data_IF_344301321464
#
_entry.id   IF_344301321464
#
_cell.length_a   1.000
_cell.length_b   1.000
_cell.length_c   1.000
_cell.angle_alpha   90.00
_cell.angle_beta   90.00
_cell.angle_gamma   90.00
#
_symmetry.space_group_name_H-M   'P 1'
#
loop_
_entity.id
_entity.type
_entity.pdbx_description
1 polymer ?
#
# COMPACT_ATOMS: atom_id res chain seq x y z
N UNK A 1 -5.64 32.94 -11.82
CA UNK A 1 -6.57 31.73 -11.92
C UNK A 1 -5.70 31.15 -13.16
N UNK A 2 -4.87 30.36 -12.34
CA UNK A 2 -3.89 29.92 -13.30
C UNK A 2 -3.59 28.13 -13.15
N UNK A 3 -4.55 27.11 -12.30
CA UNK A 3 -4.70 26.04 -11.97
C UNK A 3 -5.49 25.66 -13.15
N UNK A 4 -6.68 25.96 -13.89
CA UNK A 4 -7.56 25.43 -14.67
C UNK A 4 -7.14 24.88 -15.87
N UNK A 5 -5.66 25.93 -16.36
CA UNK A 5 -4.76 25.48 -17.50
C UNK A 5 -3.62 24.13 -17.45
N UNK A 6 -3.68 23.94 -16.62
CA UNK A 6 -2.52 22.42 -16.18
C UNK A 6 -3.39 21.44 -16.59
N UNK A 7 -4.57 21.35 -16.15
CA UNK A 7 -5.33 19.90 -15.82
C UNK A 7 -5.55 19.58 -17.27
N UNK A 8 -5.90 20.80 -18.05
CA UNK A 8 -6.37 20.17 -19.19
C UNK A 8 -5.07 19.77 -19.97
N UNK A 9 -3.76 20.20 -19.70
CA UNK A 9 -2.91 20.02 -20.59
C UNK A 9 -2.42 18.00 -20.34
N UNK A 10 -2.41 18.19 -19.15
CA UNK A 10 -2.39 16.34 -18.78
C UNK A 10 -2.93 15.49 -19.49
N UNK A 11 -4.92 16.19 -19.58
CA UNK A 11 -5.23 15.00 -19.84
C UNK A 11 -5.34 14.79 -21.11
N UNK A 12 -5.22 15.58 -21.99
CA UNK A 12 -4.20 15.48 -23.65
C UNK A 12 -2.86 14.82 -23.94
N UNK A 13 -2.38 15.09 -23.18
CA UNK A 13 -1.24 14.39 -23.23
C UNK A 13 -1.55 12.88 -22.81
N UNK A 14 -2.41 12.60 -21.85
CA UNK A 14 -2.48 10.42 -21.60
C UNK A 14 -3.32 10.42 -22.69
N UNK A 15 -4.22 11.08 -23.46
CA UNK A 15 -5.21 10.35 -24.61
C UNK A 15 -3.92 10.44 -25.87
N UNK A 16 -3.41 11.23 -26.25
CA UNK A 16 -1.91 11.35 -27.01
C UNK A 16 -1.16 9.46 -27.20
N UNK A 17 -0.77 9.45 -25.39
CA UNK A 17 -0.25 8.68 -25.26
C UNK A 17 -0.80 7.05 -25.79
N UNK A 18 -2.16 7.04 -25.10
CA UNK A 18 -3.31 5.85 -25.52
C UNK A 18 -3.20 5.04 -26.87
N UNK A 19 -3.20 6.57 -27.70
CA UNK A 19 -3.11 6.12 -28.91
C UNK A 19 -1.84 5.19 -29.70
N UNK A 20 -0.96 5.63 -28.98
CA UNK A 20 0.62 5.07 -29.22
C UNK A 20 0.78 3.66 -28.74
N UNK A 21 -0.14 3.32 -27.86
CA UNK A 21 -0.36 1.69 -27.21
C UNK A 21 -1.01 1.11 -28.10
N UNK A 22 -1.62 1.28 -28.97
CA UNK A 22 -2.73 0.14 -29.32
C UNK A 22 -2.00 -0.17 -31.26
N UNK A 23 -0.57 0.21 -31.18
CA UNK A 23 0.26 -0.56 -32.61
C UNK A 23 1.62 -1.17 -31.87
N UNK A 24 1.51 -1.94 -31.02
CA UNK A 24 2.44 -2.99 -31.04
C UNK A 24 2.00 -4.18 -31.51
N UNK A 25 2.66 -4.72 -32.59
CA UNK A 25 3.54 -5.80 -32.90
C UNK A 25 2.74 -7.02 -32.05
N UNK A 26 1.94 -8.30 -32.59
CA UNK A 26 1.66 -9.34 -32.20
C UNK A 26 2.69 -9.98 -31.22
N UNK A 27 3.28 -10.07 -30.40
CA UNK A 27 4.33 -10.86 -29.62
C UNK A 27 3.07 -11.75 -28.76
N UNK A 28 3.55 -13.26 -28.64
CA UNK A 28 3.22 -14.59 -28.68
C UNK A 28 2.24 -14.09 -27.19
N UNK A 29 1.21 -13.78 -26.82
CA UNK A 29 0.23 -13.92 -25.44
C UNK A 29 0.51 -14.93 -25.14
N UNK A 30 1.32 -15.83 -24.56
CA UNK A 30 0.96 -17.25 -24.08
C UNK A 30 0.00 -17.15 -22.53
N UNK A 31 -1.34 -17.37 -22.62
CA UNK A 31 -1.79 -17.84 -21.49
C UNK A 31 -1.49 -18.62 -20.84
N UNK A 32 -0.05 -18.37 -19.51
CA UNK A 32 0.28 -18.98 -18.53
C UNK A 32 -0.72 -19.55 -17.47
N UNK A 33 -1.74 -20.41 -18.34
CA UNK A 33 -2.63 -21.37 -16.81
C UNK A 33 -1.64 -21.61 -16.01
N UNK A 34 -1.59 -21.21 -14.52
CA UNK A 34 -1.26 -21.95 -13.49
C UNK A 34 -1.58 -22.48 -13.17
N UNK A 35 -1.99 -24.10 -13.58
CA UNK A 35 -2.65 -25.29 -13.27
C UNK A 35 -2.31 -25.15 -11.16
N UNK A 36 -3.37 -25.66 -11.04
CA UNK A 36 -4.36 -25.78 -9.83
C UNK A 36 -3.02 -27.17 -9.19
N UNK A 37 -2.09 -27.01 -8.78
CA UNK A 37 -1.49 -28.01 -7.90
C UNK A 37 -2.00 -28.52 -7.12
N UNK A 38 -2.41 -30.10 -7.63
CA UNK A 38 -3.25 -31.45 -7.44
C UNK A 38 -3.17 -31.43 -4.97
N UNK A 39 -3.81 -31.00 -4.44
CA UNK A 39 -4.00 -31.42 -3.05
C UNK A 39 -4.05 -32.84 -3.19
N UNK A 40 -2.87 -33.67 -3.03
CA UNK A 40 -2.76 -34.70 -3.15
C UNK A 40 -1.65 -35.71 -3.06
N UNK A 41 -1.40 -35.76 -1.49
CA UNK A 41 -0.53 -36.68 -1.46
C UNK A 41 0.58 -36.56 -1.03
N UNK A 42 1.55 -37.08 0.41
CA UNK A 42 2.55 -37.95 0.02
C UNK A 42 3.77 -36.94 1.04
N UNK A 43 4.13 -37.23 2.23
CA UNK A 43 5.22 -36.89 2.87
C UNK A 43 6.50 -36.71 2.39
N UNK A 44 7.61 -35.09 2.64
CA UNK A 44 8.21 -34.71 2.10
C UNK A 44 8.65 -33.80 3.20
N UNK A 45 9.73 -34.32 4.10
CA UNK A 45 10.46 -33.33 4.99
C UNK A 45 10.65 -32.11 4.34
N UNK A 46 10.84 -30.91 4.25
CA UNK A 46 11.17 -30.02 3.28
C UNK A 46 10.28 -28.82 3.81
N UNK A 47 11.34 -27.66 5.29
CA UNK A 47 10.54 -26.37 5.57
C UNK A 47 10.08 -25.75 4.74
N UNK A 48 9.57 -25.63 3.27
CA UNK A 48 9.38 -24.53 2.34
C UNK A 48 7.66 -24.58 1.95
N UNK A 49 7.06 -24.75 3.38
CA UNK A 49 5.55 -24.63 3.24
C UNK A 49 5.57 -23.05 3.65
N UNK A 50 4.56 -22.22 1.98
CA UNK A 50 4.22 -20.67 2.62
C UNK A 50 4.33 -20.29 3.70
N UNK A 51 5.66 -19.64 4.20
CA UNK A 51 5.62 -18.61 5.85
C UNK A 51 4.51 -17.72 5.78
N UNK A 52 3.74 -17.35 4.97
CA UNK A 52 2.17 -16.66 5.65
C UNK A 52 0.96 -17.83 6.14
N UNK A 53 0.68 -18.71 4.87
CA UNK A 53 -0.06 -19.70 5.47
C UNK A 53 -0.25 -20.67 6.58
N UNK A 54 0.65 -21.23 6.81
CA UNK A 54 0.76 -22.49 7.94
C UNK A 54 1.79 -21.84 8.81
N UNK A 55 2.07 -20.74 9.22
CA UNK A 55 3.19 -20.70 9.94
C UNK A 55 2.43 -21.04 11.54
N UNK A 56 3.10 -21.35 12.38
CA UNK A 56 2.98 -22.05 13.83
C UNK A 56 2.40 -20.70 14.96
N UNK A 57 3.09 -19.62 14.15
CA UNK A 57 2.78 -18.44 15.51
C UNK A 57 1.83 -17.32 14.46
N UNK A 58 1.02 -16.92 14.51
CA UNK A 58 -0.29 -15.63 13.85
C UNK A 58 0.65 -14.36 13.11
N UNK A 59 1.82 -13.92 14.27
CA UNK A 59 2.58 -12.46 14.13
C UNK A 59 4.10 -13.78 14.21
N UNK A 60 4.56 -13.03 13.40
CA UNK A 60 6.55 -13.39 13.38
C UNK A 60 7.24 -12.04 13.46
N UNK A 61 6.60 -11.62 15.07
CA UNK A 61 7.48 -9.90 15.19
C UNK A 61 9.26 -10.46 15.51
N UNK A 62 9.80 -11.66 15.80
CA UNK A 62 11.69 -11.55 16.02
C UNK A 62 12.25 -11.69 14.97
N UNK A 63 11.08 -12.08 14.02
CA UNK A 63 11.68 -11.84 12.25
C UNK A 63 11.91 -10.60 11.58
N UNK A 64 10.93 -9.75 12.03
CA UNK A 64 10.79 -8.28 11.44
C UNK A 64 12.44 -7.55 11.69
N UNK A 65 12.76 -7.44 10.54
CA UNK A 65 13.98 -6.10 10.77
C UNK A 65 13.58 -4.72 11.25
N UNK A 66 14.31 -4.51 12.45
CA UNK A 66 14.70 -3.33 12.91
C UNK A 66 13.36 -3.14 14.11
N UNK A 67 12.93 -4.32 14.21
CA UNK A 67 11.66 -4.54 15.74
C UNK A 67 11.65 -3.28 16.64
N UNK A 68 12.75 -3.35 17.17
CA UNK A 68 13.15 -2.51 18.32
C UNK A 68 13.05 -1.19 18.46
N UNK A 69 13.01 -0.64 16.70
CA UNK A 69 13.04 0.54 16.44
C UNK A 69 11.23 1.38 16.12
N UNK A 70 11.03 0.02 15.72
CA UNK A 70 9.48 0.09 14.37
C UNK A 70 8.78 0.32 15.71
N UNK A 71 8.65 -0.84 16.98
CA UNK A 71 7.66 -0.87 17.63
C UNK A 71 7.58 0.60 18.34
N UNK A 72 9.01 1.01 19.00
CA UNK A 72 8.64 2.01 20.15
C UNK A 72 8.20 3.23 19.04
N UNK A 73 8.90 3.40 17.73
CA UNK A 73 8.06 4.40 17.05
C UNK A 73 6.82 4.38 15.92
N UNK A 74 6.00 3.40 16.37
CA UNK A 74 4.54 2.98 16.17
C UNK A 74 3.50 3.50 16.98
N UNK A 75 4.51 3.24 18.50
CA UNK A 75 3.45 3.62 19.85
C UNK A 75 4.37 5.05 19.61
N UNK A 76 5.09 5.83 19.56
CA UNK A 76 4.89 7.13 19.68
C UNK A 76 4.56 8.18 18.84
N UNK A 77 4.41 7.01 17.48
CA UNK A 77 3.15 8.11 16.29
C UNK A 77 1.96 7.74 16.72
N UNK A 78 1.09 7.25 17.27
CA UNK A 78 0.04 6.80 17.44
C UNK A 78 -0.64 7.45 18.61
N UNK A 79 0.34 7.46 19.50
CA UNK A 79 -0.01 8.25 21.12
C UNK A 79 0.31 9.72 20.50
N UNK A 80 1.06 10.56 19.90
CA UNK A 80 1.59 11.84 19.38
C UNK A 80 0.17 12.28 18.42
N UNK A 81 -0.95 11.08 17.72
CA UNK A 81 -1.50 11.68 16.66
C UNK A 81 -3.11 11.64 18.19
N UNK A 82 -3.08 10.94 19.02
CA UNK A 82 -3.93 10.80 19.90
C UNK A 82 -4.37 12.21 20.68
N UNK A 83 -2.84 12.85 20.82
CA UNK A 83 -2.88 14.39 21.82
C UNK A 83 -2.94 15.26 20.76
N UNK A 84 -2.34 15.19 19.55
CA UNK A 84 -2.48 16.15 18.83
C UNK A 84 -3.56 16.71 18.48
N UNK A 85 -4.25 15.55 17.46
CA UNK A 85 -5.71 15.94 17.04
C UNK A 85 -6.41 17.00 18.12
N UNK A 86 -6.92 16.45 19.36
CA UNK A 86 -7.78 17.09 20.35
C UNK A 86 -6.95 18.69 20.44
N UNK A 87 -5.88 18.71 20.63
CA UNK A 87 -5.39 20.10 20.90
C UNK A 87 -5.57 20.78 19.97
N UNK A 88 -5.51 20.40 18.59
CA UNK A 88 -5.68 21.02 17.18
C UNK A 88 -6.94 21.65 16.91
N UNK A 89 -8.05 20.40 17.97
CA UNK A 89 -9.08 20.67 17.30
C UNK A 89 -9.66 22.10 18.60
N UNK A 90 -9.35 22.06 19.46
CA UNK A 90 -9.36 23.05 20.55
C UNK A 90 -9.14 24.45 19.91
N UNK A 91 -7.88 24.35 19.70
CA UNK A 91 -7.19 25.49 19.02
C UNK A 91 -8.24 26.42 17.91
N UNK A 92 -8.65 25.34 16.85
CA UNK A 92 -9.48 25.66 15.55
C UNK A 92 -10.57 26.51 16.27
N UNK A 93 -11.06 25.58 17.02
CA UNK A 93 -12.40 26.25 17.44
C UNK A 93 -12.52 27.66 18.04
N UNK A 94 -11.25 27.70 19.04
CA UNK A 94 -11.09 28.77 19.69
C UNK A 94 -10.43 30.41 18.43
N UNK A 95 -9.78 29.73 17.23
CA UNK A 95 -9.33 30.56 16.37
C UNK A 95 -10.48 31.16 15.50
N UNK A 96 -11.78 30.08 15.25
CA UNK A 96 -13.65 30.63 15.13
C UNK A 96 -14.11 31.24 15.61
N UNK A 97 -14.10 31.28 16.89
CA UNK A 97 -14.98 32.02 17.80
C UNK A 97 -13.90 33.34 18.26
N UNK A 98 -12.64 33.79 17.99
CA UNK A 98 -12.03 34.91 18.34
C UNK A 98 -12.19 35.53 17.23
N UNK A 99 -12.09 34.93 15.96
CA UNK A 99 -12.56 35.76 14.51
C UNK A 99 -13.86 36.25 14.04
N UNK A 100 -14.49 36.69 15.76
CA UNK A 100 -16.03 36.49 14.81
C UNK A 100 -16.36 37.59 15.37
#
# INVERSE_FOLDING_TARGET
MALNNGLRSIAKQLIATSESTLLLKPGTRGLHSTGVKRMGGGHGHGDDYEYYLHAKHMYNLDRMKYQKVKIPLAVFTAFSIGVLVPVYAVIFQQKKTASA
#
